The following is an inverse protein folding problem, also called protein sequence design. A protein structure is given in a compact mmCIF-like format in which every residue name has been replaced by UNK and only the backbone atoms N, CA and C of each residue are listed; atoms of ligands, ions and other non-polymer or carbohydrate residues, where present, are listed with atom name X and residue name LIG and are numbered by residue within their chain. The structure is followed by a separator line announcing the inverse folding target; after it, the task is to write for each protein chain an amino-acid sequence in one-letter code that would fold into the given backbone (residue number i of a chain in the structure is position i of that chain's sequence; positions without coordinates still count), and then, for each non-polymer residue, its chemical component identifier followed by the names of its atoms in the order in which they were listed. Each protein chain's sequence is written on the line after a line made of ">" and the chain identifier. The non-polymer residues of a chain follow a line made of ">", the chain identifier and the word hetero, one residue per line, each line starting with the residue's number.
data_IF_914143801629
#
_entry.id   IF_914143801629
#
_cell.length_a   1.000
_cell.length_b   1.000
_cell.length_c   1.000
_cell.angle_alpha   90.00
_cell.angle_beta   90.00
_cell.angle_gamma   90.00
#
_symmetry.space_group_name_H-M   'P 1'
#
loop_
_entity.id
_entity.type
_entity.pdbx_description
1 polymer ?
#
# COMPACT_ATOMS: atom_id res chain seq x y z
N UNK A 1 -16.48 -6.72 -16.62
CA UNK A 1 -17.00 -5.74 -17.26
C UNK A 1 -15.48 -5.21 -17.59
N UNK A 2 -15.75 -4.98 -18.87
CA UNK A 2 -13.88 -4.27 -19.33
C UNK A 2 -13.87 -2.93 -19.21
N UNK A 3 -13.37 -2.19 -18.85
CA UNK A 3 -13.10 -0.49 -18.64
C UNK A 3 -12.71 0.35 -20.47
N UNK A 4 -13.56 0.56 -20.42
CA UNK A 4 -13.67 1.38 -21.90
C UNK A 4 -11.95 2.52 -21.94
N UNK A 5 -11.42 2.45 -23.00
CA UNK A 5 -10.40 3.46 -23.22
C UNK A 5 -10.47 4.60 -22.63
N UNK A 6 -11.81 5.28 -22.88
CA UNK A 6 -12.09 6.57 -22.27
C UNK A 6 -11.79 6.66 -20.40
N UNK A 7 -11.92 5.72 -19.95
CA UNK A 7 -11.93 5.13 -18.44
C UNK A 7 -10.35 5.04 -17.98
N UNK A 8 -9.56 4.82 -19.35
CA UNK A 8 -7.91 4.41 -19.05
C UNK A 8 -7.35 5.17 -18.90
N UNK A 9 -7.75 6.01 -19.92
CA UNK A 9 -7.45 7.71 -20.03
C UNK A 9 -7.38 8.47 -18.55
N UNK A 10 -9.00 8.57 -18.15
CA UNK A 10 -9.41 9.26 -16.94
C UNK A 10 -8.61 8.54 -16.17
N UNK A 11 -8.53 7.56 -15.24
CA UNK A 11 -7.61 6.43 -14.65
C UNK A 11 -6.25 6.90 -14.28
N UNK A 12 -5.91 7.06 -15.60
CA UNK A 12 -4.43 7.43 -15.73
C UNK A 12 -4.32 9.05 -15.29
N UNK A 13 -5.10 10.06 -16.21
CA UNK A 13 -5.03 11.60 -15.58
C UNK A 13 -4.59 11.71 -14.16
N UNK A 14 -5.96 10.90 -13.44
CA UNK A 14 -6.41 10.76 -12.04
C UNK A 14 -5.23 10.38 -11.47
N UNK A 15 -4.37 9.16 -11.65
CA UNK A 15 -3.31 8.51 -11.21
C UNK A 15 -1.85 9.48 -11.05
N UNK A 16 -1.78 10.21 -12.60
CA UNK A 16 -0.61 11.39 -12.76
C UNK A 16 -0.50 12.11 -11.62
N UNK A 17 -1.63 12.78 -11.54
CA UNK A 17 -2.13 13.60 -10.51
C UNK A 17 -1.97 13.74 -9.03
N UNK A 18 -2.14 12.58 -8.70
CA UNK A 18 -2.53 11.44 -7.90
C UNK A 18 -1.51 10.66 -7.22
N UNK A 19 -0.64 11.23 -7.93
CA UNK A 19 1.39 10.06 -8.18
C UNK A 19 1.37 9.48 -6.31
N UNK A 20 1.59 10.56 -5.19
CA UNK A 20 1.63 10.40 -4.20
C UNK A 20 0.67 9.39 -3.01
N UNK A 21 -0.65 9.54 -3.50
CA UNK A 21 -1.80 8.72 -2.89
C UNK A 21 -1.90 7.40 -3.59
N UNK A 22 -1.35 7.64 -4.83
CA UNK A 22 -1.43 6.38 -5.50
C UNK A 22 -0.33 5.34 -4.89
N UNK A 23 1.07 6.00 -5.08
CA UNK A 23 1.90 4.89 -3.97
C UNK A 23 1.81 4.55 -2.34
N UNK A 24 0.45 5.63 -1.79
CA UNK A 24 0.38 5.87 -0.18
C UNK A 24 -0.87 4.11 -0.63
N UNK A 25 -1.41 4.24 -1.24
CA UNK A 25 -2.35 2.98 -1.32
C UNK A 25 -1.41 2.21 -1.92
N UNK A 26 -0.66 1.84 -2.78
CA UNK A 26 0.11 0.77 -3.11
C UNK A 26 1.16 0.20 -2.10
N UNK A 27 1.27 1.11 -1.60
CA UNK A 27 2.27 0.92 -0.32
C UNK A 27 1.45 -0.10 0.91
N UNK A 28 0.29 0.68 1.14
CA UNK A 28 -0.65 0.43 2.20
C UNK A 28 -1.36 -1.08 1.91
N UNK A 29 -1.39 -1.28 0.52
CA UNK A 29 -2.35 -2.79 -0.24
C UNK A 29 -0.85 -4.02 -0.26
N UNK A 30 -0.20 -3.69 -0.20
CA UNK A 30 0.87 -4.57 -0.47
C UNK A 30 1.43 -4.94 0.72
N UNK A 31 1.72 -4.14 1.92
CA UNK A 31 2.04 -4.17 3.56
C UNK A 31 0.92 -4.89 4.40
N UNK A 32 -0.31 -4.68 4.01
CA UNK A 32 -1.28 -5.51 4.28
C UNK A 32 -1.38 -6.68 4.19
N UNK A 33 -1.18 -7.11 2.80
CA UNK A 33 -1.35 -8.30 1.91
C UNK A 33 -0.01 -9.15 3.09
N UNK A 34 1.21 -8.54 2.92
CA UNK A 34 2.70 -9.21 3.28
C UNK A 34 2.36 -9.79 5.14
N UNK A 35 1.91 -9.02 5.61
CA UNK A 35 1.32 -9.10 6.86
C UNK A 35 0.06 -10.04 7.32
N UNK A 36 -0.20 -10.46 6.50
CA UNK A 36 -1.72 -11.04 6.74
C UNK A 36 -1.10 -12.63 6.39
N UNK A 37 -0.31 -12.58 4.95
CA UNK A 37 -0.63 -14.12 4.23
C UNK A 37 0.73 -14.41 4.14
N UNK A 38 1.95 -13.52 4.08
CA UNK A 38 4.09 -13.84 3.69
C UNK A 38 4.27 -13.66 4.87
N UNK A 39 4.08 -12.75 5.67
CA UNK A 39 4.70 -12.74 6.97
C UNK A 39 5.28 -13.95 8.06
N UNK A 40 6.82 -14.19 8.01
CA UNK A 40 7.20 -15.47 9.36
C UNK A 40 7.06 -14.67 10.51
N UNK A 41 6.75 -15.40 11.50
CA UNK A 41 6.63 -14.92 13.16
C UNK A 41 7.64 -13.69 13.28
N UNK A 42 9.26 -14.20 13.01
CA UNK A 42 10.39 -12.80 12.83
C UNK A 42 10.17 -11.46 12.30
N UNK A 43 9.61 -11.41 10.61
CA UNK A 43 9.24 -10.28 10.86
C UNK A 43 8.23 -10.01 11.28
N UNK A 44 7.28 -10.73 11.76
CA UNK A 44 5.94 -9.95 12.57
C UNK A 44 6.41 -9.80 13.55
N UNK A 45 7.33 -9.79 14.27
CA UNK A 45 8.06 -9.14 15.72
C UNK A 45 8.89 -8.12 15.23
N UNK A 46 9.52 -7.89 14.67
CA UNK A 46 10.30 -6.56 14.06
C UNK A 46 9.07 -5.85 13.41
N UNK A 47 8.14 -6.04 12.58
CA UNK A 47 7.56 -5.22 12.51
C UNK A 47 6.42 -4.01 13.59
N UNK A 48 6.48 -5.45 14.83
CA UNK A 48 5.39 -4.66 16.31
C UNK A 48 6.76 -3.82 16.88
N UNK A 49 8.00 -4.36 16.43
CA UNK A 49 8.64 -3.40 17.26
C UNK A 49 9.11 -2.17 16.97
N UNK A 50 9.18 -2.19 15.65
CA UNK A 50 9.13 -0.80 14.56
C UNK A 50 7.91 -0.01 14.94
N UNK A 51 7.06 -0.41 15.08
CA UNK A 51 5.66 0.49 15.66
C UNK A 51 5.86 0.64 17.20
N UNK A 52 6.23 -0.24 18.25
CA UNK A 52 6.21 0.37 19.64
C UNK A 52 7.37 1.19 19.47
N UNK A 53 8.39 1.23 18.86
CA UNK A 53 9.54 2.29 19.01
C UNK A 53 9.13 3.53 18.97
N UNK A 54 8.22 4.01 17.67
CA UNK A 54 7.44 4.96 16.74
C UNK A 54 6.19 5.49 17.90
N UNK A 55 5.92 4.99 18.80
CA UNK A 55 5.10 5.13 19.34
C UNK A 55 5.38 5.84 21.06
N UNK A 56 6.65 4.98 21.36
CA UNK A 56 6.96 5.09 22.22
C UNK A 56 8.33 6.79 22.61
N UNK A 57 8.20 7.24 21.83
CA UNK A 57 8.02 8.80 21.65
C UNK A 57 7.16 9.86 22.30
#
# INVERSE_FOLDING_TARGET
>A
MATSEAQKRANRKWADKNREICRRISSKSTTKRFVREMATPEEWKELIKIYRDAHNQ
#
